data_IF_109394479196
#
_entry.id   IF_109394479196
#
_cell.length_a   1.000
_cell.length_b   1.000
_cell.length_c   1.000
_cell.angle_alpha   90.00
_cell.angle_beta   90.00
_cell.angle_gamma   90.00
#
_symmetry.space_group_name_H-M   'P 1'
#
loop_
_entity.id
_entity.type
_entity.pdbx_description
1 polymer ?
#
# COMPACT_ATOMS: atom_id res chain seq x y z
N UNK A 1 -8.84 22.39 -21.44
CA UNK A 1 -9.08 21.99 -20.40
C UNK A 1 -9.86 20.36 -20.01
N UNK A 2 -9.08 19.75 -19.41
CA UNK A 2 -9.37 18.19 -19.38
C UNK A 2 -10.31 18.12 -17.92
N UNK A 3 -11.53 17.42 -18.08
CA UNK A 3 -12.54 17.35 -17.14
C UNK A 3 -12.01 16.67 -16.06
N UNK A 4 -11.75 16.87 -14.45
CA UNK A 4 -11.76 16.15 -13.61
C UNK A 4 -12.52 15.01 -13.48
N UNK A 5 -12.21 13.44 -13.83
CA UNK A 5 -12.76 12.07 -14.02
C UNK A 5 -13.56 11.45 -12.67
N UNK A 6 -14.77 11.46 -11.81
CA UNK A 6 -14.99 11.26 -10.38
C UNK A 6 -13.45 10.86 -9.62
N UNK A 7 -13.16 11.21 -8.82
CA UNK A 7 -12.15 10.84 -8.57
C UNK A 7 -12.32 9.46 -7.45
N UNK A 8 -11.75 8.07 -8.05
CA UNK A 8 -11.56 6.87 -6.95
C UNK A 8 -10.79 6.84 -6.08
N UNK A 9 -11.23 6.42 -4.76
CA UNK A 9 -10.19 6.71 -3.73
C UNK A 9 -8.57 6.66 -4.20
N UNK A 10 -8.46 6.21 -4.84
CA UNK A 10 -6.83 5.48 -5.89
C UNK A 10 -6.26 6.18 -7.04
N UNK A 11 -7.01 7.95 -7.40
CA UNK A 11 -6.58 8.46 -8.18
C UNK A 11 -5.39 9.25 -8.19
N UNK A 12 -4.78 8.82 -9.51
CA UNK A 12 -3.26 9.00 -9.97
C UNK A 12 -3.70 10.38 -10.25
N UNK A 13 -2.94 11.28 -10.42
CA UNK A 13 -3.21 12.93 -11.18
C UNK A 13 -1.97 12.99 -11.42
N UNK A 14 -1.91 13.31 -12.99
CA UNK A 14 -0.88 13.70 -13.90
C UNK A 14 -0.61 15.05 -14.42
N UNK A 15 0.18 15.49 -14.16
CA UNK A 15 0.99 16.81 -14.56
C UNK A 15 2.28 16.42 -15.42
N UNK A 16 2.42 17.48 -16.27
CA UNK A 16 3.52 17.69 -17.51
C UNK A 16 4.51 18.67 -16.77
N UNK A 17 6.07 18.39 -15.38
CA UNK A 17 6.45 19.38 -15.50
C UNK A 17 8.47 18.53 -15.67
N UNK A 18 8.82 19.09 -15.91
CA UNK A 18 10.34 19.03 -16.07
C UNK A 18 11.00 19.68 -14.86
N UNK A 19 10.32 20.46 -14.03
CA UNK A 19 11.15 20.62 -12.49
C UNK A 19 10.05 20.18 -11.55
N UNK A 20 10.67 20.07 -9.88
CA UNK A 20 9.97 19.62 -8.89
C UNK A 20 8.76 20.56 -9.04
N UNK A 21 7.19 20.53 -8.91
CA UNK A 21 6.52 21.38 -8.86
C UNK A 21 6.66 22.23 -6.85
N UNK A 22 6.12 23.30 -7.25
CA UNK A 22 6.19 24.09 -5.90
C UNK A 22 5.03 23.32 -4.68
N UNK A 23 3.84 22.45 -5.39
CA UNK A 23 3.17 22.35 -4.99
C UNK A 23 2.35 21.18 -5.21
N UNK A 24 1.66 20.11 -4.52
CA UNK A 24 1.09 18.88 -5.29
C UNK A 24 0.07 18.44 -4.49
N UNK A 25 -1.56 19.53 -4.92
CA UNK A 25 -2.35 18.99 -4.16
C UNK A 25 -2.43 20.46 -3.19
N UNK A 26 -2.77 19.96 -1.92
CA UNK A 26 -2.72 21.19 -1.17
C UNK A 26 -1.39 21.17 0.12
N UNK A 27 -0.44 19.85 -0.53
CA UNK A 27 1.14 20.29 -0.30
C UNK A 27 1.96 21.41 -0.28
N UNK A 28 2.53 22.34 -0.25
CA UNK A 28 3.51 23.12 -0.43
C UNK A 28 4.87 22.16 -0.39
N UNK A 29 5.90 21.88 -1.52
CA UNK A 29 6.94 21.11 -0.98
C UNK A 29 7.90 22.23 -0.76
N UNK A 30 8.37 21.78 0.15
CA UNK A 30 9.96 22.72 1.00
C UNK A 30 11.01 21.57 0.36
N UNK A 31 12.06 22.04 1.99
CA UNK A 31 13.70 21.72 1.57
C UNK A 31 13.90 19.60 1.27
N UNK A 32 14.56 19.40 0.91
CA UNK A 32 15.00 17.50 0.77
C UNK A 32 15.47 17.84 2.26
N UNK A 33 14.83 16.30 2.62
CA UNK A 33 15.32 16.35 4.25
C UNK A 33 15.75 14.46 4.21
N UNK A 34 16.59 14.46 3.25
CA UNK A 34 16.87 12.87 2.57
C UNK A 34 17.06 12.43 1.05
N UNK A 35 18.02 11.63 0.80
CA UNK A 35 18.54 10.60 -0.62
C UNK A 35 18.94 9.69 0.32
N UNK A 36 18.25 9.03 -0.61
CA UNK A 36 18.10 7.02 -0.63
C UNK A 36 18.50 6.63 -2.55
N UNK A 37 18.87 5.15 -2.01
CA UNK A 37 18.93 4.21 -3.09
C UNK A 37 17.74 4.37 -4.15
N UNK A 38 16.12 4.85 -3.76
CA UNK A 38 14.91 4.49 -4.36
C UNK A 38 14.36 6.04 -4.40
N UNK A 39 15.09 7.33 -4.15
CA UNK A 39 14.80 8.42 -4.79
C UNK A 39 15.31 9.71 -3.51
N UNK A 40 14.74 11.15 -4.02
CA UNK A 40 14.83 12.05 -2.97
C UNK A 40 13.85 12.05 -2.01
N UNK A 41 13.86 12.72 -0.64
CA UNK A 41 12.53 12.77 0.02
C UNK A 41 12.48 14.13 0.47
N UNK A 42 11.38 15.18 0.51
CA UNK A 42 11.44 16.77 0.92
C UNK A 42 10.24 16.19 1.39
N UNK A 43 10.69 17.67 2.35
CA UNK A 43 9.46 17.85 3.60
C UNK A 43 8.25 18.71 2.66
N UNK A 44 7.10 18.69 3.13
CA UNK A 44 6.38 19.48 2.64
C UNK A 44 5.16 19.85 3.77
N UNK A 45 4.10 20.79 3.87
CA UNK A 45 3.35 21.22 5.01
C UNK A 45 1.94 21.43 3.80
N UNK A 46 0.69 21.33 4.48
CA UNK A 46 -0.76 20.96 3.88
C UNK A 46 -1.29 22.18 4.18
N UNK A 47 -1.35 23.13 3.07
CA UNK A 47 -2.10 24.64 3.38
C UNK A 47 -3.27 24.90 3.53
N UNK A 48 -3.82 24.12 3.77
CA UNK A 48 -4.99 24.12 4.80
C UNK A 48 -4.70 23.67 6.52
N UNK A 49 -4.39 22.42 6.80
CA UNK A 49 -3.84 22.46 8.22
C UNK A 49 -2.56 22.83 8.72
N UNK A 50 -1.50 22.55 8.02
CA UNK A 50 -0.28 23.21 8.97
C UNK A 50 0.26 21.77 8.69
N UNK A 51 -0.44 21.00 8.58
CA UNK A 51 0.45 19.36 9.25
C UNK A 51 1.51 19.38 8.21
N UNK A 52 2.48 18.58 8.65
CA UNK A 52 3.95 18.02 7.82
C UNK A 52 3.82 16.77 7.30
N UNK A 53 4.39 16.68 6.09
CA UNK A 53 4.60 15.67 5.83
C UNK A 53 5.69 15.15 4.57
N UNK A 54 6.24 13.85 4.65
CA UNK A 54 7.73 13.82 3.76
C UNK A 54 7.04 13.08 2.43
N UNK A 55 7.75 13.92 1.27
CA UNK A 55 7.02 13.23 -0.13
C UNK A 55 8.38 12.79 -0.54
N UNK A 56 8.61 11.45 -0.20
CA UNK A 56 9.53 10.88 -1.09
C UNK A 56 8.66 11.14 -2.62
N UNK A 57 10.10 11.11 -3.30
CA UNK A 57 10.10 10.82 -5.26
C UNK A 57 10.88 10.37 -6.12
N UNK A 58 10.21 9.59 -6.61
CA UNK A 58 10.92 8.21 -7.08
C UNK A 58 10.59 8.74 -8.86
N UNK A 59 11.89 8.84 -9.26
CA UNK A 59 11.99 8.93 -10.66
C UNK A 59 11.80 7.33 -11.15
N UNK A 60 10.90 7.60 -12.27
CA UNK A 60 10.18 5.98 -13.31
C UNK A 60 11.36 5.36 -13.60
N UNK A 61 12.22 6.24 -14.36
CA UNK A 61 13.63 6.19 -15.08
C UNK A 61 14.64 4.68 -14.38
N UNK A 62 14.16 5.22 -12.95
CA UNK A 62 14.65 4.27 -11.21
C UNK A 62 14.63 3.18 -11.06
N UNK A 63 12.85 3.18 -11.61
CA UNK A 63 12.71 1.06 -11.40
C UNK A 63 12.98 0.93 -12.49
N UNK A 64 12.99 -0.47 -11.83
CA UNK A 64 14.02 -1.69 -12.36
C UNK A 64 13.64 -1.96 -13.96
N UNK A 65 15.18 -1.96 -14.88
CA UNK A 65 14.63 -1.79 -16.77
C UNK A 65 14.37 -3.21 -16.33
N UNK A 66 13.38 -3.63 -16.38
CA UNK A 66 13.04 -5.28 -17.36
C UNK A 66 12.50 -4.94 -18.71
N UNK A 67 13.25 -3.88 -19.19
CA UNK A 67 12.29 -3.71 -20.63
C UNK A 67 14.03 -3.25 -21.61
N UNK A 68 14.87 -3.23 -20.81
CA UNK A 68 15.86 -3.11 -22.30
C UNK A 68 16.01 -4.16 -23.11
N UNK A 69 15.47 -5.24 -22.79
CA UNK A 69 15.98 -7.06 -23.79
C UNK A 69 14.98 -7.78 -24.18
N UNK A 70 13.21 -6.79 -24.32
CA UNK A 70 12.10 -8.13 -25.13
C UNK A 70 11.81 -7.01 -26.11
N UNK A 71 10.95 -7.82 -27.00
CA UNK A 71 10.59 -7.78 -28.14
C UNK A 71 9.88 -6.72 -28.28
N UNK A 72 9.52 -6.12 -28.81
CA UNK A 72 8.03 -4.51 -29.19
C UNK A 72 6.66 -5.43 -28.77
N UNK A 73 6.65 -7.00 -29.12
CA UNK A 73 5.48 -7.16 -29.15
C UNK A 73 5.26 -8.07 -27.58
N UNK A 74 6.45 -8.41 -26.77
CA UNK A 74 6.04 -8.64 -25.48
C UNK A 74 6.73 -7.63 -24.13
N UNK A 75 6.77 -6.47 -24.91
CA UNK A 75 7.16 -5.33 -24.07
C UNK A 75 5.75 -4.62 -23.03
N UNK A 76 4.65 -4.62 -24.13
CA UNK A 76 3.47 -4.08 -23.84
C UNK A 76 2.72 -4.85 -22.15
N UNK A 77 2.81 -6.47 -22.59
CA UNK A 77 2.78 -7.36 -21.41
C UNK A 77 3.51 -7.50 -20.44
N UNK A 78 4.38 -6.86 -19.91
CA UNK A 78 5.83 -7.09 -19.41
C UNK A 78 5.63 -5.54 -18.82
N UNK A 79 5.59 -4.55 -19.48
CA UNK A 79 5.18 -3.23 -18.98
C UNK A 79 4.26 -3.18 -17.68
N UNK A 80 2.91 -3.52 -18.62
CA UNK A 80 1.27 -3.66 -17.89
C UNK A 80 1.65 -4.57 -16.93
N UNK A 81 2.20 -5.28 -16.66
CA UNK A 81 2.19 -6.50 -15.43
C UNK A 81 3.30 -6.00 -14.42
N UNK A 82 3.98 -5.18 -14.59
CA UNK A 82 4.81 -4.33 -14.01
C UNK A 82 4.36 -2.95 -13.20
N UNK A 83 3.61 -2.62 -14.23
CA UNK A 83 2.81 -1.27 -13.36
C UNK A 83 1.97 -1.34 -12.70
N UNK A 84 0.97 -2.46 -12.77
CA UNK A 84 -0.02 -3.35 -11.86
C UNK A 84 0.57 -4.04 -11.07
N UNK A 85 1.90 -4.03 -10.18
CA UNK A 85 2.25 -4.12 -9.25
C UNK A 85 3.46 -3.63 -8.56
N UNK A 86 3.22 -2.58 -8.86
CA UNK A 86 3.58 -0.84 -8.27
C UNK A 86 1.95 -0.31 -7.85
N UNK A 87 1.35 -0.60 -8.41
CA UNK A 87 0.02 -0.02 -8.40
C UNK A 87 -0.81 -0.41 -7.11
N UNK A 88 -0.39 -2.11 -6.76
CA UNK A 88 -0.97 -2.54 -5.84
C UNK A 88 -0.54 -2.59 -5.00
N UNK A 89 0.84 -2.55 -4.88
CA UNK A 89 1.64 -2.40 -3.47
C UNK A 89 1.14 -0.86 -3.43
N UNK A 90 0.91 0.36 -3.89
CA UNK A 90 0.39 1.51 -3.26
C UNK A 90 -0.35 1.49 -2.58
N UNK A 91 -1.44 0.74 -3.51
CA UNK A 91 -2.82 0.77 -2.60
C UNK A 91 -2.71 -0.38 -1.36
N UNK A 92 -1.79 -1.14 -1.20
CA UNK A 92 -1.92 -1.80 -0.05
C UNK A 92 -1.25 -0.64 1.19
N UNK A 93 -0.02 -0.36 1.03
CA UNK A 93 0.44 1.02 1.94
C UNK A 93 -0.52 2.18 2.00
N UNK A 94 -1.64 2.65 0.91
CA UNK A 94 -2.77 3.18 1.96
C UNK A 94 -2.91 2.61 2.59
N UNK A 95 -4.00 1.41 2.35
CA UNK A 95 -4.89 0.81 3.44
C UNK A 95 -4.09 0.34 4.64
N UNK A 96 -2.53 -0.25 4.69
CA UNK A 96 -2.38 -0.13 6.06
C UNK A 96 -2.74 0.98 7.35
N UNK A 97 -2.71 0.21 8.12
CA UNK A 97 -3.66 1.47 9.20
C UNK A 97 -2.83 0.61 10.66
N UNK A 98 -1.54 0.71 11.06
CA UNK A 98 -0.88 0.31 12.53
C UNK A 98 -0.23 1.72 13.07
N UNK A 99 -0.15 1.52 14.29
CA UNK A 99 0.75 2.62 15.23
C UNK A 99 1.75 2.65 14.98
N UNK A 100 2.55 1.59 14.54
CA UNK A 100 4.14 1.27 13.95
C UNK A 100 4.63 1.61 12.65
N UNK A 101 3.91 1.59 11.40
CA UNK A 101 3.82 1.73 10.16
C UNK A 101 3.65 3.23 9.84
N UNK A 102 4.65 3.80 8.88
CA UNK A 102 4.37 5.14 8.29
C UNK A 102 2.93 4.65 7.37
N UNK A 103 2.35 6.15 7.78
CA UNK A 103 1.36 6.46 6.96
C UNK A 103 1.66 6.76 5.15
N UNK A 104 1.07 6.79 4.54
CA UNK A 104 1.06 7.06 3.15
C UNK A 104 -0.51 7.56 2.97
N UNK A 105 -0.47 9.14 2.81
CA UNK A 105 -1.42 9.86 2.86
C UNK A 105 -2.14 10.15 1.72
N UNK A 106 -1.18 10.12 0.44
CA UNK A 106 -1.75 10.35 -0.68
C UNK A 106 -0.69 9.84 -1.86
N UNK A 107 -0.90 10.16 -2.98
CA UNK A 107 0.28 9.82 -4.35
C UNK A 107 -0.28 10.27 -5.27
N UNK A 108 1.21 10.87 -5.80
CA UNK A 108 0.71 12.08 -7.07
C UNK A 108 1.77 11.22 -8.34
N UNK A 109 1.23 11.65 -9.41
CA UNK A 109 2.35 11.04 -10.44
C UNK A 109 2.32 11.89 -11.87
N UNK A 110 3.80 12.00 -12.15
CA UNK A 110 4.17 13.00 -13.62
C UNK A 110 4.29 12.07 -14.61
N UNK A 111 4.94 12.45 -15.35
CA UNK A 111 5.30 11.53 -16.45
C UNK A 111 6.82 11.07 -16.10
N UNK A 112 7.44 11.65 -15.42
CA UNK A 112 8.99 11.51 -15.13
C UNK A 112 9.24 10.79 -14.32
N UNK A 113 8.27 10.86 -12.51
CA UNK A 113 8.74 11.05 -11.21
C UNK A 113 6.93 10.72 -11.13
N UNK A 114 7.03 9.53 -9.73
CA UNK A 114 5.79 9.41 -8.51
C UNK A 114 6.42 10.41 -7.23
N UNK A 115 5.60 10.93 -6.80
CA UNK A 115 5.43 11.09 -5.43
C UNK A 115 4.42 10.74 -4.36
N UNK A 116 4.89 9.95 -3.36
CA UNK A 116 4.06 9.40 -2.05
C UNK A 116 4.11 10.67 -1.05
N UNK A 117 3.09 10.76 -0.24
CA UNK A 117 2.76 11.88 0.64
C UNK A 117 2.47 10.94 1.58
N UNK A 118 4.13 11.01 2.48
CA UNK A 118 3.76 10.28 3.73
C UNK A 118 3.68 10.88 5.15
N UNK A 119 3.74 9.84 5.70
CA UNK A 119 3.69 10.43 7.44
C UNK A 119 5.41 11.53 7.62
N UNK A 120 5.27 12.08 8.25
CA UNK A 120 6.39 12.65 8.60
C UNK A 120 7.36 12.75 9.90
N UNK A 121 8.23 12.35 10.55
CA UNK A 121 8.86 11.48 11.19
C UNK A 121 9.83 12.06 11.55
N UNK A 122 9.88 12.64 13.28
CA UNK A 122 11.00 13.97 13.60
C UNK A 122 11.96 13.12 14.59
N UNK A 123 12.06 12.28 14.64
CA UNK A 123 12.86 11.37 15.73
C UNK A 123 13.92 10.74 15.29
N UNK A 124 14.24 10.63 13.94
CA UNK A 124 15.12 10.04 12.94
C UNK A 124 14.96 8.72 13.05
N UNK A 125 16.19 8.16 12.21
CA UNK A 125 16.42 6.78 12.19
C UNK A 125 17.04 5.78 13.60
N UNK A 126 16.09 5.06 13.75
CA UNK A 126 16.61 4.01 14.74
C UNK A 126 17.95 3.39 15.11
N UNK A 127 18.83 3.63 13.64
CA UNK A 127 19.94 3.01 13.12
C UNK A 127 20.90 4.70 14.19
N UNK A 128 20.43 5.73 13.68
CA UNK A 128 21.15 6.82 14.45
C UNK A 128 21.22 7.03 16.20
N UNK A 129 20.22 6.42 16.46
CA UNK A 129 19.79 6.77 17.59
C UNK A 129 21.12 5.50 18.86
N UNK A 130 21.01 3.63 17.92
CA UNK A 130 21.73 2.96 18.53
C UNK A 130 23.20 3.40 18.05
N UNK A 131 23.97 4.15 16.75
CA UNK A 131 24.96 4.31 16.85
C UNK A 131 25.30 5.59 17.98
N UNK A 132 24.76 6.51 18.35
CA UNK A 132 25.04 7.58 19.14
C UNK A 132 24.93 7.05 20.88
N UNK A 133 23.71 5.74 20.97
CA UNK A 133 23.42 5.52 22.11
C UNK A 133 24.35 4.20 22.49
N UNK A 134 24.89 3.01 21.77
CA UNK A 134 25.38 2.12 21.89
C UNK A 134 24.12 1.05 22.14
N UNK A 135 24.62 -0.26 22.49
CA UNK A 135 23.49 -1.12 23.06
C UNK A 135 22.59 -0.47 23.96
N UNK A 136 21.52 -1.18 24.04
CA UNK A 136 19.98 -0.46 24.53
C UNK A 136 20.48 -1.72 26.13
N UNK A 137 19.86 -0.95 27.13
CA UNK A 137 18.71 -1.83 28.39
C UNK A 137 18.01 -2.57 27.46
N UNK A 138 17.77 -4.15 28.10
CA UNK A 138 17.19 -4.47 28.04
C UNK A 138 15.60 -4.61 27.84
N UNK A 139 14.99 -3.78 28.64
CA UNK A 139 13.70 -3.19 28.91
C UNK A 139 13.41 -2.36 26.98
N UNK A 140 14.07 -1.60 26.82
CA UNK A 140 14.07 -0.94 26.15
C UNK A 140 14.13 -1.28 24.58
N UNK A 141 15.31 -2.07 24.71
CA UNK A 141 15.50 -2.88 23.33
C UNK A 141 14.16 -3.67 23.08
N UNK A 142 13.57 -4.29 24.37
CA UNK A 142 12.43 -5.04 23.98
C UNK A 142 11.43 -4.39 23.71
N UNK A 143 10.83 -3.50 24.14
CA UNK A 143 10.30 -2.30 23.95
C UNK A 143 9.60 -1.88 22.11
N UNK A 144 11.16 -1.73 21.84
CA UNK A 144 11.33 -1.51 20.25
C UNK A 144 11.09 -2.95 19.43
N UNK A 145 11.63 -3.53 19.69
CA UNK A 145 11.45 -4.88 19.29
C UNK A 145 9.78 -5.50 19.45
N UNK A 146 9.34 -5.25 20.63
CA UNK A 146 7.54 -5.44 20.28
C UNK A 146 6.70 -5.01 19.36
N UNK A 147 7.25 -3.51 19.15
CA UNK A 147 6.70 -2.59 18.27
C UNK A 147 7.03 -2.94 16.86
N UNK A 148 8.28 -3.34 16.34
CA UNK A 148 8.64 -4.10 15.41
C UNK A 148 7.67 -5.26 14.64
N UNK A 149 8.25 -6.22 15.87
CA UNK A 149 7.53 -7.32 15.79
C UNK A 149 5.77 -7.19 15.34
N UNK A 150 5.08 -6.29 15.86
CA UNK A 150 4.02 -5.90 15.93
C UNK A 150 3.35 -5.45 14.80
N UNK A 151 4.33 -4.42 13.93
CA UNK A 151 4.12 -3.81 12.75
C UNK A 151 4.36 -4.91 11.44
N UNK A 152 5.20 -6.22 11.68
CA UNK A 152 5.79 -7.02 10.79
C UNK A 152 4.65 -8.41 10.92
N UNK A 153 3.93 -8.57 11.70
CA UNK A 153 2.93 -9.44 11.71
C UNK A 153 1.90 -8.97 11.59
N UNK A 154 1.59 -7.40 11.70
CA UNK A 154 0.16 -6.93 10.87
C UNK A 154 0.49 -7.30 9.63
N UNK A 155 1.69 -6.88 9.34
CA UNK A 155 1.71 -6.68 7.09
C UNK A 155 1.96 -8.53 6.81
N UNK A 156 2.01 -9.22 7.85
CA UNK A 156 2.15 -10.86 7.33
C UNK A 156 0.95 -11.46 7.43
N UNK A 157 -0.22 -10.99 8.16
CA UNK A 157 -1.65 -11.25 8.23
C UNK A 157 -2.15 -10.55 7.09
N UNK A 158 -1.61 -9.86 6.67
CA UNK A 158 -2.69 -9.59 5.16
C UNK A 158 -1.53 -9.94 3.82
N UNK A 159 -0.41 -11.18 3.66
CA UNK A 159 0.11 -11.87 3.15
C UNK A 159 1.71 -10.64 2.23
N UNK A 160 1.87 -9.93 3.44
CA UNK A 160 2.61 -8.70 2.67
C UNK A 160 4.13 -9.04 3.48
N UNK A 161 4.70 -9.04 2.98
CA UNK A 161 6.25 -9.25 3.38
C UNK A 161 7.55 -7.83 3.30
N UNK A 162 8.09 -7.31 4.45
CA UNK A 162 8.45 -6.01 3.76
C UNK A 162 9.79 -6.79 3.23
N UNK A 163 10.73 -7.72 3.30
CA UNK A 163 11.85 -7.92 2.23
C UNK A 163 13.09 -7.21 2.53
N UNK A 164 12.79 -5.81 3.43
CA UNK A 164 13.79 -4.74 3.13
C UNK A 164 14.33 -4.41 4.84
N UNK A 165 13.70 -5.08 5.58
CA UNK A 165 13.93 -4.70 6.85
C UNK A 165 15.51 -4.33 7.60
N UNK A 166 15.39 -3.10 7.81
CA UNK A 166 16.78 -2.23 8.57
C UNK A 166 16.41 -1.62 9.01
N UNK A 167 17.36 -1.43 9.74
CA UNK A 167 17.26 -0.06 11.16
C UNK A 167 17.27 1.30 10.30
N UNK A 168 17.60 1.69 9.14
CA UNK A 168 17.25 2.73 7.98
C UNK A 168 16.08 2.78 7.47
N UNK A 169 15.22 2.03 7.77
CA UNK A 169 13.82 1.97 7.78
C UNK A 169 13.03 1.84 8.83
N UNK A 170 14.02 1.93 10.00
CA UNK A 170 12.41 1.89 10.90
C UNK A 170 13.14 3.41 11.58
N UNK A 171 12.01 4.65 12.02
CA UNK A 171 12.25 5.67 12.64
C UNK A 171 11.96 5.94 13.81
N UNK A 172 12.28 6.63 14.29
CA UNK A 172 11.13 6.98 15.43
C UNK A 172 10.21 8.40 15.30
N UNK A 173 9.30 8.22 16.10
CA UNK A 173 8.62 9.32 16.35
C UNK A 173 8.71 9.95 17.15
N UNK A 174 8.82 11.53 17.99
CA UNK A 174 8.52 12.17 18.97
C UNK A 174 8.09 11.60 20.50
N UNK A 175 7.58 10.80 20.35
CA UNK A 175 7.47 10.08 21.20
C UNK A 175 8.41 8.59 21.70
N UNK A 176 9.57 8.57 20.81
CA UNK A 176 10.24 7.88 20.63
C UNK A 176 9.51 5.85 20.13
N UNK A 177 8.41 6.14 20.00
CA UNK A 177 7.74 5.22 19.00
C UNK A 177 8.04 4.90 17.96
N UNK A 178 8.86 3.83 17.33
CA UNK A 178 8.82 3.01 16.14
C UNK A 178 7.48 3.39 15.21
N UNK A 179 8.21 3.71 14.01
CA UNK A 179 7.53 3.95 12.71
C UNK A 179 8.39 2.65 11.41
N UNK A 180 8.06 2.32 10.90
CA UNK A 180 7.93 1.02 9.68
C UNK A 180 8.05 2.01 8.41
N UNK A 181 9.15 2.02 8.16
CA UNK A 181 9.25 2.87 6.54
C UNK A 181 9.45 1.82 5.59
N UNK A 182 9.40 2.82 4.27
CA UNK A 182 9.82 2.33 3.13
C UNK A 182 9.29 0.63 2.81
N UNK A 183 8.22 0.51 2.51
CA UNK A 183 7.51 -0.54 1.87
C UNK A 183 8.20 -0.81 0.28
N UNK A 184 8.76 -0.34 -0.17
CA UNK A 184 9.14 -0.19 -1.59
C UNK A 184 9.69 -1.00 -2.55
N UNK A 185 10.04 -2.21 -1.72
CA UNK A 185 10.42 -3.31 -2.02
C UNK A 185 9.29 -4.36 -1.30
N UNK A 186 8.49 -4.08 -0.43
CA UNK A 186 7.62 -5.13 0.22
C UNK A 186 6.72 -5.47 -1.27
N UNK A 187 7.42 -6.89 -1.44
CA UNK A 187 6.39 -7.69 -3.23
C UNK A 187 5.33 -8.73 -2.24
N UNK A 188 4.94 -9.15 -2.79
CA UNK A 188 4.05 -10.08 -2.83
C UNK A 188 4.16 -12.16 -2.46
N UNK A 189 4.32 -12.31 -1.56
CA UNK A 189 4.53 -13.72 -1.51
C UNK A 189 3.91 -14.06 -2.93
N UNK A 190 4.58 -15.16 -3.65
CA UNK A 190 3.97 -15.48 -4.45
C UNK A 190 4.69 -15.18 -6.33
N UNK A 191 5.03 -14.15 -6.10
CA UNK A 191 5.76 -13.50 -7.60
C UNK A 191 7.06 -14.74 -7.56
N UNK A 192 7.28 -15.16 -8.83
CA UNK A 192 8.40 -15.94 -9.20
C UNK A 192 9.36 -15.25 -9.54
N UNK A 193 9.22 -13.66 -9.68
CA UNK A 193 10.11 -13.08 -10.66
C UNK A 193 10.66 -12.10 -9.14
N UNK A 194 9.40 -11.74 -8.12
CA UNK A 194 10.40 -10.34 -7.26
C UNK A 194 11.74 -11.46 -6.53
N UNK A 195 11.98 -12.56 -6.75
CA UNK A 195 12.85 -13.18 -6.16
C UNK A 195 14.16 -12.96 -6.65
N UNK A 196 14.33 -12.58 -8.22
CA UNK A 196 15.56 -12.17 -8.36
C UNK A 196 15.88 -10.51 -7.99
N UNK A 197 15.75 -10.10 -6.81
CA UNK A 197 16.24 -8.93 -6.32
C UNK A 197 17.82 -9.59 -6.20
N UNK A 198 18.73 -9.34 -6.86
CA UNK A 198 20.17 -9.28 -6.89
C UNK A 198 20.50 -8.54 -6.09
N UNK A 199 21.04 -8.75 -4.91
CA UNK A 199 21.37 -7.75 -3.99
C UNK A 199 22.92 -6.79 -4.62
N UNK A 200 22.38 -5.70 -5.90
CA UNK A 200 23.17 -4.94 -5.85
C UNK A 200 23.48 -3.16 -4.87
N UNK A 201 24.50 -3.94 -4.50
CA UNK A 201 24.52 -2.55 -3.23
C UNK A 201 23.67 -1.83 -2.41
N UNK A 202 22.56 -3.08 -1.98
CA UNK A 202 22.49 -3.04 -0.56
C UNK A 202 23.26 -3.54 0.61
N UNK A 203 23.08 -2.91 1.96
CA UNK A 203 23.60 -4.04 3.18
C UNK A 203 22.92 -5.05 3.04
N UNK A 204 24.00 -5.82 3.06
CA UNK A 204 23.68 -7.41 3.35
C UNK A 204 23.17 -7.87 4.51
N UNK A 205 23.94 -7.07 5.44
CA UNK A 205 23.79 -7.50 6.72
C UNK A 205 22.63 -8.12 7.34
N UNK A 206 21.33 -7.48 7.02
CA UNK A 206 20.41 -8.21 7.15
C UNK A 206 18.99 -9.12 6.41
N UNK A 207 20.03 -9.38 5.32
CA UNK A 207 19.05 -10.15 4.19
C UNK A 207 19.77 -12.16 4.98
N UNK A 208 18.93 -12.37 4.60
CA UNK A 208 18.53 -13.94 5.08
C UNK A 208 19.92 -14.55 3.99
N UNK A 209 20.02 -15.60 4.82
CA UNK A 209 20.70 -16.63 4.49
C UNK A 209 20.29 -16.76 2.60
N UNK A 210 18.72 -17.44 2.52
CA UNK A 210 18.38 -17.83 1.59
C UNK A 210 17.86 -16.58 -0.01
N UNK A 211 17.72 -15.67 0.68
CA UNK A 211 17.66 -14.56 -0.36
C UNK A 211 19.42 -14.41 -0.97
N UNK A 212 20.32 -14.81 -0.38
CA UNK A 212 21.67 -14.09 -0.43
C UNK A 212 22.10 -15.48 -1.56
N UNK A 213 21.76 -16.53 -1.41
CA UNK A 213 21.40 -18.42 -2.37
C UNK A 213 20.97 -18.03 -3.57
N UNK A 214 20.22 -16.86 -3.72
CA UNK A 214 19.18 -16.72 -4.92
C UNK A 214 18.21 -17.84 -4.79
N UNK A 215 17.74 -18.58 -3.68
CA UNK A 215 16.87 -19.33 -3.69
C UNK A 215 15.24 -18.75 -3.84
N UNK A 216 14.24 -19.52 -3.86
CA UNK A 216 12.71 -19.33 -3.78
C UNK A 216 12.86 -19.08 -2.17
N UNK A 217 12.71 -18.15 -2.08
CA UNK A 217 12.09 -18.04 -0.15
C UNK A 217 10.74 -17.35 -0.09
N UNK A 218 10.45 -17.66 1.19
CA UNK A 218 9.81 -17.19 1.95
C UNK A 218 9.94 -15.93 2.61
N UNK A 219 9.41 -14.38 1.75
CA UNK A 219 9.20 -13.50 2.61
C UNK A 219 8.76 -13.21 4.24
N UNK A 220 7.90 -13.80 4.22
CA UNK A 220 7.89 -13.64 6.12
C UNK A 220 8.73 -14.11 6.96
N UNK A 221 9.59 -15.35 6.38
CA UNK A 221 10.63 -15.48 7.23
C UNK A 221 11.60 -15.04 6.56
N UNK A 222 11.99 -14.61 5.86
CA UNK A 222 12.84 -13.93 5.72
C UNK A 222 13.35 -12.43 6.51
N UNK A 223 11.59 -11.54 6.82
CA UNK A 223 11.34 -11.02 7.52
C UNK A 223 11.95 -11.19 9.30
N UNK A 224 11.38 -12.09 9.53
CA UNK A 224 11.58 -12.93 10.87
C UNK A 224 13.37 -12.82 11.13
N UNK A 225 14.21 -13.35 10.16
CA UNK A 225 15.90 -13.51 9.98
C UNK A 225 16.36 -12.04 10.40
N UNK A 226 15.70 -10.84 9.74
CA UNK A 226 15.95 -9.81 9.33
C UNK A 226 15.62 -8.78 11.61
N UNK A 227 14.10 -9.05 11.78
CA UNK A 227 13.90 -9.17 13.04
C UNK A 227 15.20 -9.14 14.26
N UNK A 228 15.78 -10.60 13.75
CA UNK A 228 16.23 -11.04 14.55
C UNK A 228 18.10 -10.46 14.51
N UNK A 229 18.35 -10.24 13.35
CA UNK A 229 19.62 -9.08 13.30
C UNK A 229 19.37 -8.13 13.75
N UNK A 230 17.93 -7.12 14.02
CA UNK A 230 18.12 -5.99 14.33
C UNK A 230 17.94 -5.79 16.19
N UNK A 231 17.26 -7.38 16.67
CA UNK A 231 17.55 -7.73 18.12
C UNK A 231 18.54 -8.01 18.81
N UNK A 232 19.58 -8.23 17.80
CA UNK A 232 21.08 -8.59 18.41
C UNK A 232 21.55 -7.43 18.45
N UNK A 233 21.41 -6.34 17.44
CA UNK A 233 22.16 -4.83 17.89
C UNK A 233 21.38 -4.12 18.81
N UNK A 234 20.26 -4.23 18.47
CA UNK A 234 19.40 -3.55 20.05
C UNK A 234 19.74 -3.96 21.45
N UNK A 235 20.29 -5.46 21.30
CA UNK A 235 20.89 -5.36 22.58
C UNK A 235 22.76 -5.63 23.08
N UNK A 236 23.23 -5.91 22.04
CA UNK A 236 24.47 -5.75 21.51
C UNK A 236 25.11 -4.62 21.63
N UNK A 237 24.71 -3.62 20.50
CA UNK A 237 25.16 -2.92 20.27
C UNK A 237 26.12 -2.84 18.61
N UNK A 238 26.16 -4.18 17.94
CA UNK A 238 26.92 -4.99 17.34
C UNK A 238 26.06 -6.40 16.58
N UNK A 239 26.12 -5.86 14.86
CA UNK A 239 26.07 -6.61 14.47
C UNK A 239 26.23 -8.06 14.59
N UNK A 240 25.97 -9.08 14.42
CA UNK A 240 26.28 -10.68 14.35
C UNK A 240 27.18 -11.18 13.15
N UNK A 241 26.67 -10.22 12.54
CA UNK A 241 27.19 -10.86 10.69
C UNK A 241 28.55 -8.83 10.44
N UNK A 242 29.44 -9.06 10.42
CA UNK A 242 29.84 -7.73 10.12
C UNK A 242 31.20 -7.99 9.63
N UNK A 243 31.82 -7.75 8.02
CA UNK A 243 33.05 -7.61 7.60
C UNK A 243 33.24 -6.98 6.71
N UNK A 244 34.28 -6.22 6.97
CA UNK A 244 34.70 -5.16 5.36
C UNK A 244 35.03 -6.02 4.13
N UNK A 245 35.15 -6.93 4.17
CA UNK A 245 35.22 -8.12 2.72
C UNK A 245 33.73 -8.50 2.57
N UNK A 246 32.92 -7.84 1.35
CA UNK A 246 31.66 -7.99 1.41
C UNK A 246 31.43 -9.93 0.93
N UNK A 247 32.31 -10.36 0.03
CA UNK A 247 32.66 -12.13 0.00
C UNK A 247 32.54 -12.90 1.85
N UNK A 248 33.42 -12.12 2.04
CA UNK A 248 33.64 -13.06 3.86
C UNK A 248 32.35 -13.04 4.77
N UNK A 249 31.50 -11.41 4.53
CA UNK A 249 30.27 -11.08 5.43
C UNK A 249 28.97 -12.06 4.71
N UNK A 250 29.32 -12.23 3.17
CA UNK A 250 28.11 -13.09 3.01
C UNK A 250 28.53 -14.76 3.02
N UNK A 251 29.52 -15.43 3.23
CA UNK A 251 29.64 -15.92 3.71
C UNK A 251 29.79 -16.76 4.80
N UNK A 252 29.54 -15.57 5.80
CA UNK A 252 29.46 -15.52 7.46
C UNK A 252 27.97 -15.81 7.23
N UNK A 253 27.06 -14.97 6.59
CA UNK A 253 25.61 -14.68 6.92
C UNK A 253 24.93 -16.43 6.45
N UNK A 254 25.58 -17.05 4.97
CA UNK A 254 25.18 -18.01 4.55
C UNK A 254 25.44 -19.21 5.22
N UNK A 255 26.69 -19.47 6.06
CA UNK A 255 27.18 -20.19 7.20
C UNK A 255 25.61 -19.77 8.55
N UNK A 256 24.98 -18.96 8.73
CA UNK A 256 24.34 -18.56 10.19
C UNK A 256 25.72 -18.77 11.64
N UNK A 257 26.66 -18.62 11.49
CA UNK A 257 27.12 -18.71 12.40
C UNK A 257 28.09 -17.61 12.89
N UNK A 258 27.71 -17.09 14.22
CA UNK A 258 28.01 -16.03 14.81
C UNK A 258 28.17 -16.17 16.71
N UNK A 259 28.83 -15.15 17.25
CA UNK A 259 29.20 -14.90 18.47
C UNK A 259 28.12 -14.76 18.93
N UNK A 260 27.37 -15.81 19.70
CA UNK A 260 26.25 -15.10 20.90
C UNK A 260 26.64 -14.36 22.03
N UNK A 261 26.04 -13.17 22.03
CA UNK A 261 26.30 -12.54 22.86
C UNK A 261 26.08 -12.77 24.84
N UNK A 262 27.32 -13.20 25.17
CA UNK A 262 26.94 -14.01 26.63
C UNK A 262 26.33 -12.69 27.98
N UNK A 263 26.34 -11.53 27.41
CA UNK A 263 25.87 -11.03 28.51
C UNK A 263 24.65 -10.36 28.57
N UNK A 264 23.63 -10.72 27.79
CA UNK A 264 22.46 -10.68 27.64
C UNK A 264 21.85 -11.85 28.40
N UNK A 265 20.24 -11.32 28.26
CA UNK A 265 19.30 -12.18 28.94
C UNK A 265 19.23 -13.80 27.93
N UNK A 266 19.49 -14.64 29.09
CA UNK A 266 19.51 -16.17 28.29
C UNK A 266 18.45 -16.27 27.60
N UNK A 267 16.83 -15.62 27.69
CA UNK A 267 15.76 -16.24 26.70
C UNK A 267 15.92 -15.45 25.72
N UNK A 268 16.55 -14.18 25.58
CA UNK A 268 16.89 -13.20 24.77
C UNK A 268 17.96 -13.94 23.66
N UNK A 269 19.00 -14.46 24.08
CA UNK A 269 19.67 -15.51 23.36
C UNK A 269 19.11 -17.14 22.52
N UNK A 270 18.40 -17.34 23.64
CA UNK A 270 17.41 -18.50 22.55
C UNK A 270 16.41 -18.05 21.40
N UNK A 271 15.68 -16.75 21.60
CA UNK A 271 14.89 -16.14 21.13
C UNK A 271 15.80 -15.89 19.75
N UNK A 272 17.08 -15.27 19.92
CA UNK A 272 17.97 -15.16 18.80
C UNK A 272 18.24 -16.39 17.95
N UNK A 273 18.81 -17.49 18.77
CA UNK A 273 19.14 -18.57 18.16
C UNK A 273 18.04 -19.13 17.21
N UNK A 274 16.94 -19.30 17.51
CA UNK A 274 15.42 -19.71 17.03
C UNK A 274 15.35 -18.47 15.25
N UNK A 275 15.37 -17.41 15.79
CA UNK A 275 15.38 -16.29 14.73
C UNK A 275 16.41 -16.19 13.43
N UNK A 276 17.85 -16.53 14.10
CA UNK A 276 18.78 -16.53 12.88
C UNK A 276 19.12 -18.19 12.71
N UNK A 277 17.82 -18.73 12.90
CA UNK A 277 18.02 -20.41 12.23
C UNK A 277 18.59 -20.46 11.15
N UNK A 278 19.51 -20.71 10.40
CA UNK A 278 19.06 -21.03 8.74
C UNK A 278 18.31 -21.91 7.83
N UNK A 279 17.91 -23.10 8.31
CA UNK A 279 17.20 -23.52 7.81
C UNK A 279 15.50 -22.89 8.09
N UNK A 280 15.26 -22.80 7.20
CA UNK A 280 13.89 -21.82 6.73
C UNK A 280 12.67 -22.96 7.55
N UNK A 281 12.49 -24.22 7.30
CA UNK A 281 11.75 -24.77 7.66
C UNK A 281 11.85 -25.04 9.62
N UNK A 282 12.81 -24.67 10.29
CA UNK A 282 13.59 -24.93 11.72
C UNK A 282 13.19 -23.43 12.30
N UNK A 283 13.39 -21.99 11.11
CA UNK A 283 13.41 -21.21 11.91
C UNK A 283 12.18 -20.69 12.72
N UNK A 284 12.02 -20.06 13.69
CA UNK A 284 10.71 -19.53 14.48
C UNK A 284 10.21 -19.13 13.82
N UNK A 285 8.24 -19.40 13.94
CA UNK A 285 7.64 -18.52 13.24
C UNK A 285 6.90 -17.19 14.12
N UNK A 286 6.38 -16.59 13.26
CA UNK A 286 5.93 -15.03 13.71
C UNK A 286 5.10 -15.60 15.17
N UNK A 287 4.19 -16.41 15.46
CA UNK A 287 3.04 -16.68 16.48
C UNK A 287 3.45 -17.14 16.70
N UNK A 288 5.49 -18.17 17.05
CA UNK A 288 6.14 -18.96 18.11
C UNK A 288 6.95 -17.31 18.66
N UNK A 289 7.38 -16.71 18.02
CA UNK A 289 8.21 -15.26 18.51
C UNK A 289 7.19 -14.33 19.48
N UNK A 290 5.80 -14.06 19.15
CA UNK A 290 5.21 -13.27 19.89
C UNK A 290 4.81 -13.80 21.11
N UNK A 291 4.62 -15.71 21.41
CA UNK A 291 4.67 -16.33 22.64
C UNK A 291 5.88 -16.81 23.14
N UNK A 292 6.91 -15.88 22.67
CA UNK A 292 8.60 -16.88 23.24
C UNK A 292 8.77 -16.14 24.60
N UNK A 293 9.10 -16.62 26.06
CA UNK A 293 9.44 -16.12 27.10
C UNK A 293 10.10 -14.77 26.90
N UNK A 294 10.80 -14.57 26.34
CA UNK A 294 11.68 -13.39 26.59
C UNK A 294 10.77 -12.17 25.45
N UNK A 295 9.77 -12.05 24.64
CA UNK A 295 9.17 -11.31 24.04
C UNK A 295 7.74 -11.57 25.29
N UNK A 296 7.52 -12.03 25.88
CA UNK A 296 6.05 -11.61 26.69
C UNK A 296 6.57 -11.26 28.31
N UNK A 297 7.97 -11.25 28.55
CA UNK A 297 8.73 -10.91 29.71
C UNK A 297 7.97 -9.70 30.22
N UNK A 298 7.90 -8.92 29.13
CA UNK A 298 7.53 -7.16 29.72
C UNK A 298 5.94 -6.99 28.73
N UNK A 299 5.30 -6.43 29.73
CA UNK A 299 3.86 -5.62 28.39
C UNK A 299 4.03 -5.01 27.42
N UNK A 300 3.39 -4.84 26.22
CA UNK A 300 3.88 -3.68 25.11
C UNK A 300 3.52 -2.77 25.42
N UNK A 301 4.29 -1.24 25.16
CA UNK A 301 3.73 -0.06 25.57
C UNK A 301 2.48 0.35 24.74
N UNK A 302 2.32 -0.14 23.67
CA UNK A 302 0.62 0.44 23.21
C UNK A 302 -0.20 -1.22 23.02
N UNK A 303 -1.09 -1.00 24.39
CA UNK A 303 -1.79 -1.71 25.00
C UNK A 303 -3.46 -1.77 23.74
N UNK A 304 -3.49 -0.56 22.93
CA UNK A 304 -4.84 -0.11 22.97
C UNK A 304 -4.97 -0.57 21.26
N UNK A 305 -4.58 -0.71 20.71
CA UNK A 305 -3.99 -1.14 19.23
C UNK A 305 -4.33 -2.54 19.59
N UNK A 306 -5.69 -3.11 18.31
CA UNK A 306 -5.98 -4.95 18.78
C UNK A 306 -5.62 -4.95 16.84
N UNK A 307 -4.95 -5.47 16.90
CA UNK A 307 -4.55 -6.87 15.50
C UNK A 307 -5.76 -7.00 15.24
N UNK A 308 -6.04 -7.11 13.82
CA UNK A 308 -7.03 -7.59 13.40
C UNK A 308 -6.88 -8.96 13.63
N UNK A 309 -7.95 -10.10 13.28
CA UNK A 309 -7.77 -11.32 13.97
C UNK A 309 -7.76 -11.94 12.82
N UNK A 310 -6.94 -13.18 12.31
CA UNK A 310 -6.34 -13.82 11.09
C UNK A 310 -7.80 -14.26 10.84
N UNK A 311 -8.24 -15.45 11.62
CA UNK A 311 -9.86 -15.71 10.90
C UNK A 311 -10.60 -14.71 10.12
N UNK A 312 -10.60 -13.53 11.03
CA UNK A 312 -11.25 -12.01 10.32
C UNK A 312 -11.17 -11.78 8.75
N UNK A 313 -9.51 -11.55 8.61
CA UNK A 313 -9.55 -11.96 7.38
C UNK A 313 -9.19 -12.46 6.65
N UNK A 314 -9.04 -13.72 6.84
CA UNK A 314 -9.33 -15.14 6.33
C UNK A 314 -10.42 -15.63 5.78
N UNK A 315 -12.07 -14.97 6.36
CA UNK A 315 -13.18 -15.20 6.48
C UNK A 315 -13.36 -15.24 4.73
N UNK A 316 -14.16 -16.63 4.19
CA UNK A 316 -14.45 -16.44 3.02
C UNK A 316 -15.78 -15.64 3.11
N UNK A 317 -16.65 -14.83 2.32
CA UNK A 317 -17.66 -14.35 1.85
C UNK A 317 -18.26 -15.00 1.96
N UNK A 318 -19.39 -15.40 2.93
CA UNK A 318 -20.37 -16.39 3.24
C UNK A 318 -21.15 -16.29 1.90
N UNK A 319 -21.87 -15.33 0.75
CA UNK A 319 -22.53 -15.59 -0.37
C UNK A 319 -21.93 -14.08 -1.33
N UNK A 320 -22.22 -14.64 -2.40
CA UNK A 320 -21.84 -13.60 -3.60
C UNK A 320 -22.45 -12.35 -3.54
N UNK A 321 -23.62 -12.47 -2.76
CA UNK A 321 -25.24 -11.46 -2.79
C UNK A 321 -24.40 -10.20 -1.79
N UNK A 322 -23.38 -10.67 -0.87
CA UNK A 322 -22.39 -10.20 0.91
C UNK A 322 -21.39 -9.36 -0.28
N UNK A 323 -21.20 -9.47 -1.01
CA UNK A 323 -20.09 -9.13 -1.80
C UNK A 323 -20.07 -7.38 -2.55
N UNK A 324 -19.59 -6.17 -1.48
CA UNK A 324 -20.18 -5.01 -1.99
C UNK A 324 -19.09 -4.70 -3.20
N UNK A 325 -20.44 -4.22 -4.15
CA UNK A 325 -20.26 -3.92 -5.64
C UNK A 325 -19.46 -2.71 -6.19
N UNK A 326 -18.86 -1.94 -4.76
CA UNK A 326 -17.98 -0.64 -5.13
C UNK A 326 -16.33 -1.31 -5.07
N UNK A 327 -16.43 -2.12 -3.29
CA UNK A 327 -15.29 -2.74 -3.56
C UNK A 327 -14.86 -3.85 -4.49
N UNK A 328 -16.23 -4.55 -5.10
CA UNK A 328 -15.74 -5.42 -5.92
C UNK A 328 -15.23 -4.44 -7.08
N UNK A 329 -15.70 -3.33 -7.76
CA UNK A 329 -15.29 -2.64 -8.62
C UNK A 329 -13.80 -2.19 -8.85
N UNK A 330 -13.07 -2.18 -7.12
CA UNK A 330 -11.56 -1.81 -6.63
C UNK A 330 -11.25 -2.47 -6.86
N UNK A 331 -11.19 -3.63 -6.73
CA UNK A 331 -10.51 -5.36 -6.77
C UNK A 331 -10.69 -5.79 -8.53
N UNK A 332 -11.40 -5.05 -9.29
CA UNK A 332 -11.33 -5.74 -10.82
C UNK A 332 -9.99 -4.94 -11.15
N UNK A 333 -10.04 -3.00 -10.66
CA UNK A 333 -9.04 -2.28 -11.37
C UNK A 333 -7.47 -2.52 -10.59
N UNK A 334 -7.72 -3.47 -9.74
CA UNK A 334 -6.38 -4.31 -9.32
C UNK A 334 -5.73 -5.29 -9.89
N UNK A 335 -7.04 -6.45 -9.73
CA UNK A 335 -6.69 -7.75 -10.97
C UNK A 335 -7.17 -7.72 -12.08
N UNK A 336 -6.33 -6.84 -13.20
CA UNK A 336 -6.88 -6.74 -14.71
C UNK A 336 -6.44 -7.93 -15.06
N UNK A 337 -7.40 -8.05 -16.49
CA UNK A 337 -7.57 -9.64 -17.08
C UNK A 337 -7.65 -10.82 -15.72
N UNK A 338 -8.38 -10.78 -14.90
CA UNK A 338 -8.94 -12.09 -14.02
C UNK A 338 -10.33 -11.89 -14.52
N UNK A 339 -10.68 -12.81 -14.58
CA UNK A 339 -12.63 -12.92 -14.44
C UNK A 339 -12.93 -12.60 -13.66
N UNK A 340 -14.32 -12.15 -13.54
CA UNK A 340 -15.11 -11.76 -12.14
C UNK A 340 -15.69 -12.72 -11.70
N UNK A 341 -15.27 -14.19 -12.35
CA UNK A 341 -16.11 -15.70 -11.68
C UNK A 341 -14.49 -15.85 -11.00
N UNK A 342 -13.20 -15.79 -11.43
CA UNK A 342 -12.17 -16.10 -10.53
C UNK A 342 -12.11 -14.95 -9.42
N UNK A 343 -12.39 -14.25 -9.34
CA UNK A 343 -12.44 -12.97 -8.35
C UNK A 343 -13.45 -13.62 -7.27
N UNK A 344 -14.94 -14.00 -7.75
CA UNK A 344 -15.58 -14.51 -6.62
C UNK A 344 -15.14 -15.78 -6.06
N UNK A 345 -14.45 -16.36 -7.08
CA UNK A 345 -13.92 -17.62 -5.92
C UNK A 345 -13.20 -17.22 -5.27
N UNK A 346 -12.01 -16.52 -6.12
CA UNK A 346 -11.14 -15.62 -5.09
C UNK A 346 -11.70 -15.74 -3.54
N UNK A 347 -12.77 -14.49 -3.39
CA UNK A 347 -13.28 -14.06 -2.16
C UNK A 347 -14.07 -15.00 -1.38
N UNK A 348 -14.77 -16.13 -2.11
CA UNK A 348 -15.83 -17.38 -1.26
C UNK A 348 -15.00 -18.70 -1.09
N UNK A 349 -13.42 -18.71 -1.18
CA UNK A 349 -12.83 -19.93 -1.20
C UNK A 349 -12.12 -19.79 0.64
N UNK A 350 -12.30 -20.76 0.56
CA UNK A 350 -11.57 -21.17 2.36
C UNK A 350 -10.18 -21.20 2.47
N UNK A 351 -9.56 -20.96 1.32
CA UNK A 351 -8.16 -20.93 1.42
C UNK A 351 -7.51 -19.12 1.52
N UNK A 352 -6.78 -18.68 2.36
CA UNK A 352 -6.15 -16.94 2.74
C UNK A 352 -5.59 -17.00 1.05
N UNK A 353 -5.94 -15.61 0.38
CA UNK A 353 -5.82 -15.41 -0.57
C UNK A 353 -5.36 -13.91 -0.49
N UNK A 354 -4.85 -13.29 -1.51
CA UNK A 354 -4.38 -11.68 -1.73
C UNK A 354 -6.19 -10.64 -1.64
N UNK A 355 -6.72 -11.43 -2.48
CA UNK A 355 -8.16 -10.64 -2.97
C UNK A 355 -9.17 -10.72 -2.31
N UNK A 356 -8.92 -11.33 -1.11
CA UNK A 356 -9.88 -11.61 -0.04
C UNK A 356 -9.51 -10.44 1.69
N UNK A 357 -7.73 -10.88 1.65
CA UNK A 357 -6.63 -9.70 2.40
C UNK A 357 -7.87 -8.16 1.91
N UNK A 358 -7.11 -7.85 0.41
CA UNK A 358 -7.15 -6.80 0.04
C UNK A 358 -8.56 -6.13 0.40
N UNK A 359 -9.97 -7.36 0.28
CA UNK A 359 -11.43 -6.90 0.01
C UNK A 359 -11.30 -6.11 1.50
N UNK A 360 -11.12 -7.38 2.73
CA UNK A 360 -11.55 -6.71 4.09
C UNK A 360 -10.65 -5.36 4.37
N UNK A 361 -9.58 -5.38 3.94
CA UNK A 361 -8.98 -3.74 4.02
C UNK A 361 -9.37 -2.87 3.62
N UNK A 362 -10.05 -2.86 2.11
CA UNK A 362 -10.96 -1.97 1.91
C UNK A 362 -12.49 -1.81 2.41
N UNK A 363 -13.11 -2.50 3.03
CA UNK A 363 -13.88 -2.79 4.03
C UNK A 363 -14.01 -1.93 5.15
N UNK A 364 -12.58 -2.21 5.69
CA UNK A 364 -12.22 -1.62 7.19
C UNK A 364 -12.07 -0.23 6.70
N UNK A 365 -11.02 0.23 5.47
CA UNK A 365 -10.55 1.46 5.17
C UNK A 365 -11.55 2.93 4.70
N UNK A 366 -13.08 1.94 4.15
CA UNK A 366 -14.02 2.54 4.07
C UNK A 366 -14.87 3.02 5.26
N UNK A 367 -15.28 2.11 6.08
CA UNK A 367 -15.77 1.84 7.52
C UNK A 367 -15.05 3.57 8.56
N UNK A 368 -14.10 3.37 8.47
CA UNK A 368 -13.29 4.30 8.90
C UNK A 368 -12.93 5.70 8.32
N UNK A 369 -13.12 5.70 7.29
CA UNK A 369 -13.43 7.03 6.53
C UNK A 369 -15.02 7.50 6.49
N UNK A 370 -15.79 6.59 6.32
CA UNK A 370 -17.12 6.99 6.14
C UNK A 370 -17.51 8.43 5.77
N UNK A 371 -17.33 9.13 6.86
CA UNK A 371 -17.85 10.65 7.25
C UNK A 371 -17.26 11.57 6.23
N UNK A 372 -15.79 11.17 5.81
CA UNK A 372 -15.08 11.72 4.59
C UNK A 372 -15.51 11.99 2.86
N UNK A 373 -15.84 10.41 3.41
CA UNK A 373 -16.39 9.62 1.76
C UNK A 373 -17.79 10.57 1.38
N UNK A 374 -18.48 10.49 2.49
CA UNK A 374 -20.24 11.01 2.11
C UNK A 374 -19.97 12.54 2.01
N UNK A 375 -19.12 13.39 2.71
CA UNK A 375 -18.83 14.95 2.11
C UNK A 375 -18.26 14.80 0.65
N UNK A 376 -17.39 14.04 0.62
CA UNK A 376 -16.63 14.22 -1.51
C UNK A 376 -17.83 13.67 -2.02
N UNK A 377 -18.51 12.95 -1.93
CA UNK A 377 -19.53 12.39 -2.89
C UNK A 377 -20.48 13.80 -3.09
N UNK A 378 -21.12 14.18 -1.31
CA UNK A 378 -22.18 15.66 -1.92
C UNK A 378 -20.98 16.46 -2.47
N UNK A 379 -19.49 16.51 -2.21
CA UNK A 379 -19.08 18.00 -2.78
C UNK A 379 -18.96 17.90 -4.22
N UNK A 380 -18.67 16.42 -4.84
CA UNK A 380 -18.49 15.94 -6.32
C UNK A 380 -20.14 16.61 -6.76
N UNK A 381 -21.05 16.03 -5.96
CA UNK A 381 -22.75 15.82 -6.83
C UNK A 381 -22.81 17.50 -6.58
N UNK A 382 -22.21 18.39 -5.83
CA UNK A 382 -22.74 19.69 -6.31
C UNK A 382 -21.75 20.49 -7.21
N UNK A 383 -20.70 19.90 -7.27
CA UNK A 383 -19.70 20.49 -8.12
C UNK A 383 -20.57 19.97 -10.05
N UNK A 384 -20.79 18.64 -10.20
CA UNK A 384 -21.48 18.20 -11.16
C UNK A 384 -22.77 19.07 -11.31
N UNK A 385 -23.50 19.32 -10.86
CA UNK A 385 -25.17 19.89 -10.74
C UNK A 385 -24.51 21.34 -11.53
N UNK A 386 -22.92 21.99 -10.75
CA UNK A 386 -23.28 23.40 -11.19
C UNK A 386 -22.30 23.50 -12.27
N UNK A 387 -21.51 22.51 -12.77
CA UNK A 387 -21.38 22.29 -14.42
C UNK A 387 -22.41 21.99 -15.26
N UNK A 388 -23.19 21.43 -14.82
CA UNK A 388 -24.73 20.96 -15.82
C UNK A 388 -25.39 22.27 -15.89
N UNK A 389 -25.31 23.00 -14.74
CA UNK A 389 -25.73 24.44 -14.85
C UNK A 389 -24.78 25.54 -16.08
N UNK A 390 -23.62 25.55 -15.72
CA UNK A 390 -22.70 26.18 -16.43
C UNK A 390 -23.15 25.94 -18.17
N UNK A 391 -23.12 24.47 -18.19
CA UNK A 391 -22.59 24.25 -19.84
C UNK A 391 -24.81 24.72 -19.80
N UNK A 392 -25.54 24.26 -19.78
CA UNK A 392 -26.94 25.01 -20.00
C UNK A 392 -27.26 26.41 -20.41
N UNK A 393 -26.13 27.03 -19.65
CA UNK A 393 -26.35 28.87 -19.54
C UNK A 393 -25.33 29.03 -20.51
N UNK A 394 -24.04 28.10 -21.26
CA UNK A 394 -23.03 28.91 -22.31
C UNK A 394 -24.12 27.88 -23.42
N UNK A 395 -24.55 27.37 -23.68
CA UNK A 395 -25.73 26.71 -24.61
C UNK A 395 -26.68 27.56 -24.94
N UNK A 396 -27.35 28.57 -23.78
CA UNK A 396 -28.63 29.46 -24.01
C UNK A 396 -28.08 30.64 -24.44
N UNK A 397 -26.88 30.97 -24.12
CA UNK A 397 -25.80 32.14 -24.46
C UNK A 397 -25.40 31.99 -26.01
N UNK A 398 -25.21 31.15 -26.43
CA UNK A 398 -24.47 30.72 -28.10
C UNK A 398 -25.64 30.67 -29.03
N UNK A 399 -26.83 30.67 -28.43
CA UNK A 399 -27.77 31.23 -29.32
C UNK A 399 -28.19 32.30 -29.85
N UNK A 400 -27.46 32.67 -30.99
CA UNK A 400 -27.64 34.10 -31.28
C UNK A 400 -29.53 34.47 -31.36
N UNK A 401 -30.08 35.33 -31.17
CA UNK A 401 -31.10 36.16 -31.38
C UNK A 401 -31.89 36.21 -32.66
N UNK A 402 -30.83 35.91 -33.79
CA UNK A 402 -30.87 35.54 -35.36
C UNK A 402 -31.17 34.33 -35.61
N UNK A 403 -31.04 33.07 -34.83
CA UNK A 403 -31.11 31.71 -35.23
C UNK A 403 -32.68 30.86 -34.45
N UNK A 404 -33.75 31.88 -34.21
CA UNK A 404 -35.06 31.81 -33.52
C UNK A 404 -35.70 31.90 -34.70
N UNK A 405 -36.22 30.91 -35.54
CA UNK A 405 -37.74 30.35 -36.41
C UNK A 405 -38.47 31.50 -35.97
N UNK A 406 -39.49 31.85 -36.72
CA UNK A 406 -40.68 32.86 -36.39
C UNK A 406 -41.09 32.05 -36.00
N UNK A 407 -41.96 32.22 -34.76
CA UNK A 407 -42.84 31.76 -34.01
C UNK A 407 -43.77 31.33 -35.27
N UNK A 408 -44.51 30.02 -35.68
CA UNK A 408 -45.52 29.61 -36.02
C UNK A 408 -46.99 30.45 -35.74
N UNK A 409 -47.88 30.70 -36.43
CA UNK A 409 -48.92 31.63 -35.78
C UNK A 409 -50.22 30.55 -35.21
N UNK A 410 -50.53 31.06 -33.82
CA UNK A 410 -51.33 30.07 -32.92
C UNK A 410 -52.31 29.23 -34.02
N UNK A 411 -53.00 28.17 -34.02
CA UNK A 411 -53.93 27.23 -34.77
C UNK A 411 -55.21 28.05 -34.30
N UNK A 412 -55.91 28.11 -35.27
CA UNK A 412 -57.40 28.90 -34.93
C UNK A 412 -58.13 27.30 -34.40
N UNK A 413 -59.15 27.77 -33.44
CA UNK A 413 -59.87 26.77 -33.01
C UNK A 413 -60.81 26.52 -34.04
N UNK A 414 -60.81 24.86 -34.08
CA UNK A 414 -61.78 24.17 -35.14
C UNK A 414 -62.78 23.56 -33.92
N UNK A 415 -63.71 23.98 -34.65
CA UNK A 415 -65.29 23.58 -33.81
C UNK A 415 -65.34 22.09 -33.93
N UNK A 416 -66.34 21.58 -32.85
CA UNK A 416 -65.98 20.50 -32.33
C UNK A 416 -67.29 19.66 -32.81
N UNK A 417 -67.06 18.93 -33.78
CA UNK A 417 -67.74 17.84 -34.49
C UNK A 417 -68.06 16.29 -33.65
N UNK A 418 -69.55 16.18 -33.37
CA UNK A 418 -69.84 14.98 -32.31
C UNK A 418 -69.65 13.84 -33.55
N UNK A 419 -69.48 12.45 -32.20
CA UNK A 419 -69.50 11.07 -32.96
C UNK A 419 -68.48 10.31 -33.49
N UNK A 420 -67.57 9.19 -32.62
CA UNK A 420 -68.38 8.23 -32.55
C UNK A 420 -67.53 6.98 -31.28
N UNK A 421 -68.66 6.51 -31.09
CA UNK A 421 -68.57 5.27 -30.06
C UNK A 421 -67.58 4.16 -31.08
N UNK A 422 -66.53 3.85 -30.38
CA UNK A 422 -66.24 2.14 -30.96
C UNK A 422 -66.59 1.21 -29.72
N UNK A 423 -67.15 -0.28 -30.21
CA UNK A 423 -67.26 -0.87 -28.95
C UNK A 423 -65.72 -1.86 -28.97
N UNK A 424 -65.76 -2.33 -27.41
CA UNK A 424 -64.84 -3.60 -26.95
C UNK A 424 -65.47 -4.33 -27.17
N UNK A 425 -64.37 -5.87 -28.28
CA UNK A 425 -64.97 -6.67 -28.11
C UNK A 425 -63.09 -7.69 -27.61
N UNK A 426 -63.57 -8.74 -26.74
CA UNK A 426 -62.79 -9.73 -26.18
C UNK A 426 -62.69 -10.81 -27.56
N UNK A 427 -61.30 -10.88 -27.59
CA UNK A 427 -61.52 -12.23 -27.67
C UNK A 427 -59.38 -12.59 -27.94
N UNK A 428 -58.96 -13.19 -27.34
CA UNK A 428 -57.40 -13.44 -27.02
C UNK A 428 -56.69 -14.41 -28.62
N UNK A 429 -55.98 -14.17 -28.12
CA UNK A 429 -54.95 -15.34 -28.50
C UNK A 429 -54.31 -15.45 -29.79
N UNK A 430 -53.19 -15.58 -29.14
CA UNK A 430 -51.99 -16.40 -30.03
C UNK A 430 -51.57 -16.22 -31.37
N UNK A 431 -50.19 -16.45 -31.64
CA UNK A 431 -49.45 -17.26 -32.93
C UNK A 431 -48.93 -16.23 -33.42
N UNK A 432 -47.59 -16.50 -33.21
CA UNK A 432 -46.22 -16.46 -33.68
C UNK A 432 -46.40 -17.01 -35.15
N UNK A 433 -45.14 -16.19 -36.74
CA UNK A 433 -44.02 -16.64 -37.04
C UNK A 433 -43.36 -15.78 -36.46
#
# INVERSE_FOLDING_TARGET
MADPSPMSPFSFHSTKSVRDPKMIGLWTIGRTIGRGASGRVRIARHSKTGQYAAIKIISKSTLPPLMSQVSINRLADVTEHAQLSVEREIVVMKLINHPNIMKLYDVWETSSDLYLILEYVQGGELFDYLCNKGRLPTEEALSYFQQIISAVDYCHRFNIAHRDLKPENILLDEQSNIKIADFGMAAWQGDPQAANLRTSCGSPHYAAPEIISGERYNGASADIWSCGIILHALLAGTLPFDDDDCPTLLQMITKAKFAMPTDIDPAAQDLLRRMLEKNVKKRITMAEVMKHPFFVSQPPKHTDYTLPDLESIAQPIARVSSIDPDIFANLRTLWHGTSDAALIESLTSQERNWQKGIYHMLVDYRSRNRQLYDEEEREMAKRHKERKKRRRQRERADVSPSDIPPRAAAPTPRTASRHNEIHLDERGXSEIP
#
